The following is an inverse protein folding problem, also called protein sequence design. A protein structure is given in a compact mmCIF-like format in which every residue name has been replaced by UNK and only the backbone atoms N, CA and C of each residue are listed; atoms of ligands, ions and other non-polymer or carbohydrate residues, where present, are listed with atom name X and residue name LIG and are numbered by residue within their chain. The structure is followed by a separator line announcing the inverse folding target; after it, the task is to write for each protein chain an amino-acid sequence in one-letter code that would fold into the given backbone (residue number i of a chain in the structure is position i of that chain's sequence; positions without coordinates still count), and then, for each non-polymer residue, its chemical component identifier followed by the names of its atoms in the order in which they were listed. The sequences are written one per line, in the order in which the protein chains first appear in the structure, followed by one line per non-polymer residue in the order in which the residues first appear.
data_IF_653474445217
#
_entry.id   IF_653474445217
#
_cell.length_a   1.000
_cell.length_b   1.000
_cell.length_c   1.000
_cell.angle_alpha   90.00
_cell.angle_beta   90.00
_cell.angle_gamma   90.00
#
_symmetry.space_group_name_H-M   'P 1'
#
loop_
_entity.id
_entity.type
_entity.pdbx_description
1 polymer ?
#
# COMPACT_ATOMS: atom_id res chain seq x y z
N UNK A 1 29.77 6.45 14.86
CA UNK A 1 28.26 6.24 14.28
C UNK A 1 28.29 5.52 13.17
N UNK A 2 28.19 4.05 13.38
CA UNK A 2 27.07 3.31 12.21
C UNK A 2 26.18 3.33 11.42
N UNK A 3 25.87 4.15 10.37
CA UNK A 3 25.25 3.81 9.30
C UNK A 3 23.73 3.57 9.86
N UNK A 4 22.80 4.76 10.21
CA UNK A 4 21.49 5.34 10.48
C UNK A 4 20.65 5.24 9.16
N UNK A 5 20.78 4.60 7.97
CA UNK A 5 20.46 5.17 6.82
C UNK A 5 19.07 4.55 6.85
N UNK A 6 18.09 3.61 7.23
CA UNK A 6 17.17 3.37 7.49
C UNK A 6 15.82 3.43 8.61
N UNK A 7 16.21 3.74 9.57
CA UNK A 7 15.35 4.01 10.89
C UNK A 7 14.83 5.23 11.08
N UNK A 8 13.50 4.93 11.50
CA UNK A 8 12.62 6.49 11.51
C UNK A 8 13.06 6.44 13.59
N UNK A 9 13.33 7.40 14.30
CA UNK A 9 12.95 7.73 15.64
C UNK A 9 11.73 9.23 15.99
N UNK A 10 10.93 8.12 16.09
CA UNK A 10 9.52 9.23 16.71
C UNK A 10 9.43 9.27 18.15
N UNK A 11 8.68 10.82 18.34
CA UNK A 11 8.18 11.14 19.60
C UNK A 11 7.12 11.45 19.97
N UNK A 12 6.59 10.86 21.33
CA UNK A 12 5.03 11.14 21.42
C UNK A 12 4.81 12.42 21.94
N UNK A 13 4.18 13.48 21.71
CA UNK A 13 3.70 14.72 22.62
C UNK A 13 3.80 14.11 23.93
N UNK A 14 3.74 14.83 24.76
CA UNK A 14 3.14 14.20 26.16
C UNK A 14 1.82 14.51 26.85
N UNK A 15 1.41 13.77 27.49
CA UNK A 15 -0.47 13.72 28.10
C UNK A 15 -1.33 12.86 26.69
N UNK A 16 -0.74 12.29 25.72
CA UNK A 16 -1.21 11.60 25.01
C UNK A 16 -1.13 9.91 24.59
N UNK A 17 -2.39 9.39 24.21
CA UNK A 17 -1.95 7.62 24.10
C UNK A 17 -1.80 7.37 22.74
N UNK A 18 -0.54 7.91 22.23
CA UNK A 18 -0.27 7.80 20.52
C UNK A 18 -0.15 6.30 19.78
N UNK A 19 -0.02 5.26 21.23
CA UNK A 19 0.46 3.82 20.64
C UNK A 19 -0.68 2.67 21.72
N UNK A 20 -1.09 2.07 21.01
CA UNK A 20 -1.87 1.19 21.82
C UNK A 20 -0.90 0.08 21.25
N UNK A 21 -0.52 -0.68 22.17
CA UNK A 21 -0.11 -2.29 21.82
C UNK A 21 -1.01 -3.57 21.58
N UNK A 22 -0.99 -4.14 20.98
CA UNK A 22 -1.42 -5.23 20.10
C UNK A 22 -1.91 -6.12 21.57
N UNK A 23 -3.28 -6.24 21.61
CA UNK A 23 -4.29 -7.21 22.96
C UNK A 23 -4.60 -8.06 22.33
N UNK A 24 -5.24 -8.96 23.24
CA UNK A 24 -6.19 -10.12 22.67
C UNK A 24 -7.60 -9.50 22.33
N UNK A 25 -8.32 -10.10 22.05
CA UNK A 25 -9.66 -10.04 21.59
C UNK A 25 -10.39 -10.55 23.06
N UNK A 26 -11.34 -9.88 23.01
CA UNK A 26 -12.27 -10.20 24.20
C UNK A 26 -12.63 -11.01 24.45
N UNK A 27 -12.68 -12.35 23.55
CA UNK A 27 -12.96 -13.93 23.78
C UNK A 27 -11.62 -14.34 23.29
N UNK A 28 -10.71 -14.18 23.34
CA UNK A 28 -9.56 -15.13 23.14
C UNK A 28 -9.70 -16.27 21.94
N UNK A 29 -10.50 -16.96 22.41
CA UNK A 29 -10.72 -18.39 22.12
C UNK A 29 -11.39 -18.62 20.46
N UNK A 30 -12.03 -16.98 20.14
CA UNK A 30 -12.81 -16.24 18.95
C UNK A 30 -12.66 -15.44 18.21
N UNK A 31 -12.09 -15.11 19.34
CA UNK A 31 -11.50 -12.99 18.53
C UNK A 31 -10.39 -12.65 17.91
N UNK A 32 -10.28 -12.55 16.98
CA UNK A 32 -8.61 -12.62 16.24
C UNK A 32 -8.08 -11.18 17.54
N UNK A 33 -6.14 -11.27 17.51
CA UNK A 33 -5.95 -9.99 18.65
C UNK A 33 -6.02 -8.74 18.11
N UNK A 34 -6.15 -8.12 18.71
CA UNK A 34 -6.45 -6.74 18.34
C UNK A 34 -5.10 -5.89 18.07
N UNK A 35 -5.10 -5.42 16.50
CA UNK A 35 -3.68 -5.01 16.53
C UNK A 35 -3.33 -3.47 16.83
N UNK A 36 -2.42 -3.66 17.26
CA UNK A 36 -1.96 -2.14 18.05
C UNK A 36 -2.18 -0.70 16.98
N UNK A 37 -2.27 0.39 17.65
CA UNK A 37 -2.51 1.55 16.78
C UNK A 37 -1.35 2.68 16.77
N UNK A 38 -0.80 3.02 15.96
CA UNK A 38 0.12 4.25 15.55
C UNK A 38 -0.59 5.08 14.74
N UNK A 39 -1.34 6.40 15.58
CA UNK A 39 -2.29 7.61 14.50
C UNK A 39 -0.70 8.01 14.41
N UNK A 40 -0.26 7.65 13.08
CA UNK A 40 0.55 8.88 12.46
C UNK A 40 0.62 8.48 11.13
N UNK A 41 0.87 9.20 10.16
CA UNK A 41 1.19 8.95 8.38
C UNK A 41 2.23 9.99 8.28
N UNK A 42 3.37 9.11 7.45
CA UNK A 42 4.05 9.48 7.12
C UNK A 42 4.25 8.95 5.35
N UNK A 43 4.56 10.00 4.76
CA UNK A 43 4.50 10.52 3.48
C UNK A 43 5.56 10.53 2.77
N UNK A 44 5.49 10.24 1.55
CA UNK A 44 7.02 10.39 0.69
C UNK A 44 6.32 10.51 -0.69
N UNK A 45 7.17 11.95 -1.14
CA UNK A 45 7.31 11.78 -2.59
C UNK A 45 8.30 11.20 -3.59
N UNK A 46 8.13 10.01 -4.38
CA UNK A 46 8.80 9.43 -4.97
C UNK A 46 9.36 10.51 -6.27
N UNK A 47 8.73 11.47 -6.88
CA UNK A 47 8.98 12.41 -8.02
C UNK A 47 10.46 13.12 -7.42
N UNK A 48 11.18 12.72 -8.79
CA UNK A 48 12.61 12.83 -8.83
C UNK A 48 13.56 11.47 -8.53
N UNK A 49 13.02 10.43 -8.06
CA UNK A 49 13.92 9.48 -7.66
C UNK A 49 13.52 8.29 -8.70
N UNK A 50 14.45 8.36 -9.55
CA UNK A 50 14.52 7.04 -10.54
C UNK A 50 14.86 5.98 -10.58
N UNK A 51 15.80 6.08 -9.37
CA UNK A 51 16.33 4.79 -8.95
C UNK A 51 16.14 4.15 -7.62
N UNK A 52 14.83 4.43 -7.29
CA UNK A 52 14.01 4.01 -6.19
C UNK A 52 12.95 2.83 -6.75
N UNK A 53 13.58 1.19 -6.32
CA UNK A 53 12.27 -0.02 -6.57
C UNK A 53 11.57 -0.01 -5.11
N UNK A 54 10.69 0.65 -5.13
CA UNK A 54 9.49 0.58 -4.24
C UNK A 54 8.65 -0.92 -3.83
N UNK A 55 8.85 -1.94 -5.35
CA UNK A 55 7.82 -3.24 -5.37
C UNK A 55 9.63 -4.04 -4.27
N UNK A 56 10.77 -3.67 -4.52
CA UNK A 56 11.71 -4.23 -3.60
C UNK A 56 11.64 -3.78 -2.22
N UNK A 57 11.03 -2.98 -2.40
CA UNK A 57 10.91 -1.84 -0.62
C UNK A 57 12.00 -1.15 -0.61
N UNK A 58 12.44 -0.51 -1.27
CA UNK A 58 12.63 0.91 -1.14
C UNK A 58 11.75 2.26 -0.89
N UNK A 59 12.53 2.86 0.19
CA UNK A 59 11.59 4.47 0.57
C UNK A 59 10.83 3.79 2.03
N UNK A 60 10.77 2.08 2.37
CA UNK A 60 10.14 1.85 3.20
C UNK A 60 11.19 1.51 4.56
N UNK A 61 10.97 2.34 5.57
CA UNK A 61 11.70 2.01 6.76
C UNK A 61 12.15 0.54 7.09
N UNK A 62 13.43 0.36 7.67
CA UNK A 62 13.86 -1.19 8.47
C UNK A 62 13.62 -1.20 9.25
N UNK A 63 13.58 -0.27 10.35
CA UNK A 63 13.39 -0.29 11.73
C UNK A 63 12.43 1.23 11.90
N UNK A 64 11.73 1.20 13.22
CA UNK A 64 11.01 2.36 13.42
C UNK A 64 11.05 2.55 15.40
N UNK A 65 11.41 3.29 15.73
CA UNK A 65 11.49 3.48 17.17
C UNK A 65 10.74 4.44 17.98
N UNK A 66 9.99 4.38 18.56
CA UNK A 66 8.56 5.07 18.91
C UNK A 66 8.82 5.12 20.52
N UNK A 67 9.12 6.25 21.03
CA UNK A 67 9.28 6.82 22.82
C UNK A 67 10.85 6.04 22.95
N UNK A 68 11.68 5.32 21.97
CA UNK A 68 12.60 4.42 22.19
C UNK A 68 12.37 3.25 22.68
N UNK A 69 11.25 1.95 22.07
CA UNK A 69 10.58 0.99 22.37
C UNK A 69 10.63 0.72 20.19
N UNK A 70 11.37 -0.32 19.97
CA UNK A 70 11.14 -0.87 18.42
C UNK A 70 9.72 -1.13 18.12
N UNK A 71 9.27 -0.99 16.99
CA UNK A 71 7.85 -0.80 17.06
C UNK A 71 7.97 -2.43 16.14
N UNK A 72 6.93 -3.23 15.94
CA UNK A 72 6.42 -3.93 14.65
C UNK A 72 6.52 -3.24 13.55
N UNK A 73 7.20 -3.81 12.34
CA UNK A 73 6.91 -3.53 10.98
C UNK A 73 6.31 -4.76 10.33
N UNK A 74 5.14 -4.35 9.59
CA UNK A 74 4.55 -5.45 8.79
C UNK A 74 5.61 -6.06 7.48
N UNK A 75 5.38 -7.35 7.48
CA UNK A 75 6.37 -8.37 6.84
C UNK A 75 5.87 -7.75 5.57
N UNK A 76 4.82 -7.96 5.06
CA UNK A 76 4.14 -7.56 4.04
C UNK A 76 4.02 -6.23 3.19
N UNK A 77 4.62 -5.84 2.35
CA UNK A 77 4.63 -4.06 1.80
C UNK A 77 3.13 -3.85 0.91
N UNK A 78 2.80 -2.80 1.15
CA UNK A 78 1.46 -2.55 0.23
C UNK A 78 2.59 -2.82 -1.32
N UNK A 79 1.52 -3.74 -2.13
CA UNK A 79 1.68 -3.99 -3.21
C UNK A 79 1.16 -2.69 -4.19
N UNK A 80 1.25 -2.55 -5.43
CA UNK A 80 0.90 -1.62 -6.04
C UNK A 80 -1.05 -2.26 -6.59
N UNK A 81 -1.75 -1.56 -5.90
CA UNK A 81 -3.12 -1.91 -5.96
C UNK A 81 -3.48 -2.07 -7.85
N UNK A 82 -3.84 -2.94 -8.51
CA UNK A 82 -4.34 -2.61 -9.99
C UNK A 82 -5.47 -1.72 -10.07
N UNK A 83 -5.84 -0.53 -9.27
CA UNK A 83 -6.98 -0.03 -9.32
C UNK A 83 -6.91 0.83 -10.47
N UNK A 84 -5.35 0.71 -11.15
CA UNK A 84 -5.00 2.13 -12.33
C UNK A 84 -4.76 1.15 -13.60
N UNK A 85 -5.70 -0.12 -13.73
CA UNK A 85 -5.51 -0.23 -14.86
C UNK A 85 -6.37 1.11 -16.31
N UNK A 86 -5.27 1.58 -17.03
CA UNK A 86 -5.35 2.23 -17.87
C UNK A 86 -6.73 2.13 -18.70
N UNK A 87 -8.00 3.18 -18.92
CA UNK A 87 -9.15 2.75 -19.04
C UNK A 87 -9.06 2.20 -20.68
N UNK A 88 -8.48 2.74 -21.32
CA UNK A 88 -7.66 2.31 -22.60
C UNK A 88 -7.79 0.82 -23.34
N UNK A 89 -6.93 0.16 -22.28
CA UNK A 89 -6.60 -1.30 -22.29
C UNK A 89 -8.32 -2.04 -22.69
N UNK A 90 -9.51 -1.48 -22.34
CA UNK A 90 -10.43 -2.14 -21.70
C UNK A 90 -11.31 -1.91 -22.80
N UNK A 91 -11.39 -0.88 -23.34
CA UNK A 91 -11.91 -0.36 -24.43
C UNK A 91 -11.36 -1.24 -26.46
N UNK A 92 -10.48 -1.49 -26.35
CA UNK A 92 -10.24 -1.89 -27.32
C UNK A 92 -11.08 -3.35 -27.60
N UNK A 93 -11.15 -4.28 -27.13
CA UNK A 93 -12.18 -5.30 -27.53
C UNK A 93 -13.63 -4.92 -27.89
N UNK A 94 -14.36 -3.91 -27.08
CA UNK A 94 -15.77 -3.49 -27.34
C UNK A 94 -15.75 -3.24 -28.26
N UNK A 95 -14.77 -2.39 -29.30
CA UNK A 95 -14.48 -1.58 -30.33
C UNK A 95 -14.78 -2.39 -31.41
N UNK A 96 -13.72 -3.30 -31.01
CA UNK A 96 -13.22 -4.74 -32.55
C UNK A 96 -14.79 -5.06 -32.33
N UNK A 97 -15.39 -5.63 -31.26
CA UNK A 97 -16.99 -6.42 -31.64
C UNK A 97 -17.79 -5.70 -32.88
N UNK A 98 -17.79 -4.23 -32.01
CA UNK A 98 -18.68 -3.35 -32.54
C UNK A 98 -18.43 -2.96 -34.30
N UNK A 99 -17.03 -3.18 -34.53
CA UNK A 99 -16.86 -3.39 -35.86
C UNK A 99 -17.31 -4.22 -36.51
N UNK A 100 -17.01 -5.90 -35.79
CA UNK A 100 -17.05 -6.55 -36.81
C UNK A 100 -18.57 -6.83 -37.10
N UNK A 101 -19.41 -6.47 -35.95
CA UNK A 101 -20.81 -6.71 -36.18
C UNK A 101 -21.42 -5.87 -37.46
N UNK A 102 -20.73 -4.66 -37.29
CA UNK A 102 -21.50 -3.68 -38.48
C UNK A 102 -20.55 -4.05 -39.88
N UNK A 103 -19.66 -4.96 -39.82
CA UNK A 103 -19.07 -5.00 -41.47
C UNK A 103 -20.03 -6.46 -41.74
N UNK A 104 -20.34 -7.64 -40.77
CA UNK A 104 -21.12 -8.94 -40.52
C UNK A 104 -22.64 -7.86 -41.25
N UNK A 105 -22.92 -7.02 -40.72
CA UNK A 105 -24.54 -6.54 -41.37
C UNK A 105 -24.49 -6.09 -42.42
N UNK A 106 -23.42 -5.24 -42.74
CA UNK A 106 -22.76 -4.81 -44.00
C UNK A 106 -23.24 -6.03 -45.49
N UNK A 107 -22.51 -7.06 -45.02
CA UNK A 107 -22.20 -8.02 -46.20
C UNK A 107 -23.29 -8.98 -46.52
N UNK A 108 -24.33 -9.48 -44.97
CA UNK A 108 -25.26 -9.48 -44.62
C UNK A 108 -26.76 -8.98 -45.64
N UNK A 109 -26.75 -8.21 -46.05
CA UNK A 109 -27.44 -7.08 -46.53
C UNK A 109 -27.35 -7.05 -47.93
N UNK A 110 -26.24 -7.31 -48.23
CA UNK A 110 -25.84 -7.43 -49.70
C UNK A 110 -26.37 -9.00 -50.20
#
# INVERSE_FOLDING_TARGET
MSNVKNTIFMKGLPGLNYLVGEVNGTHPETDPRIPGKQQTVISFTKKGAPDIDVLRGDGFPSKVFFNGEECALPKQLPKRSGAHRPAAVRRLPQLLLSLLTVLLLMVGLC
#
